data_IF_383117582949
#
_entry.id   IF_383117582949
#
_cell.length_a   1.000
_cell.length_b   1.000
_cell.length_c   1.000
_cell.angle_alpha   90.00
_cell.angle_beta   90.00
_cell.angle_gamma   90.00
#
_symmetry.space_group_name_H-M   'P 1'
#
loop_
_entity.id
_entity.type
_entity.pdbx_description
1 polymer ?
#
# COMPACT_ATOMS: atom_id res chain seq x y z
N UNK A 1 23.88 4.07 -3.30
CA UNK A 1 23.32 4.18 -4.68
C UNK A 1 21.96 4.35 -4.99
N UNK A 2 21.02 4.47 -3.61
CA UNK A 2 20.07 4.68 -3.72
C UNK A 2 19.20 6.46 -4.22
N UNK A 3 20.37 6.98 -3.92
CA UNK A 3 20.41 8.82 -3.91
C UNK A 3 20.54 8.89 -5.15
N UNK A 4 20.64 8.62 -6.02
CA UNK A 4 20.94 8.75 -7.21
C UNK A 4 19.90 8.34 -8.34
N UNK A 5 19.26 7.66 -7.66
CA UNK A 5 18.13 6.81 -8.65
C UNK A 5 17.02 7.63 -8.06
N UNK A 6 16.98 7.94 -6.78
CA UNK A 6 15.23 8.97 -6.41
C UNK A 6 15.74 10.49 -6.75
N UNK A 7 17.15 10.48 -6.93
CA UNK A 7 17.63 12.23 -8.07
C UNK A 7 17.12 12.09 -9.14
N UNK A 8 17.55 11.20 -9.62
CA UNK A 8 17.06 10.83 -11.07
C UNK A 8 15.21 10.81 -11.58
N UNK A 9 14.46 10.17 -10.61
CA UNK A 9 13.51 9.84 -10.52
C UNK A 9 12.54 11.82 -10.40
N UNK A 10 13.17 12.15 -9.53
CA UNK A 10 12.95 13.20 -8.81
C UNK A 10 12.62 14.43 -10.09
N UNK A 11 13.76 14.68 -11.12
CA UNK A 11 14.37 15.11 -11.67
C UNK A 11 13.62 15.03 -13.53
N UNK A 12 12.60 13.87 -13.18
CA UNK A 12 11.54 13.37 -14.16
C UNK A 12 13.01 13.21 -15.45
N UNK A 13 14.12 12.49 -14.90
CA UNK A 13 15.16 11.93 -15.85
C UNK A 13 15.12 10.59 -16.86
N UNK A 14 14.23 9.86 -16.11
CA UNK A 14 14.10 8.12 -16.54
C UNK A 14 12.98 8.82 -17.78
N UNK A 15 13.79 8.29 -18.89
CA UNK A 15 12.76 8.14 -20.46
C UNK A 15 11.65 7.03 -20.26
N UNK A 16 12.26 6.31 -20.01
CA UNK A 16 11.79 4.81 -20.09
C UNK A 16 10.15 4.98 -19.50
N UNK A 17 8.90 4.39 -20.03
CA UNK A 17 7.84 4.27 -19.50
C UNK A 17 7.98 3.38 -18.23
N UNK A 18 8.43 2.21 -18.75
CA UNK A 18 8.33 0.72 -17.71
C UNK A 18 9.66 0.79 -16.36
N UNK A 19 10.72 1.30 -17.42
CA UNK A 19 11.84 1.54 -15.90
C UNK A 19 11.14 2.59 -14.70
N UNK A 20 10.65 3.72 -15.38
CA UNK A 20 9.99 4.69 -14.32
C UNK A 20 8.91 4.17 -13.59
N UNK A 21 7.90 3.55 -14.10
CA UNK A 21 7.18 2.56 -13.21
C UNK A 21 7.30 1.81 -12.41
N UNK A 22 8.18 1.05 -12.94
CA UNK A 22 8.78 0.03 -11.29
C UNK A 22 10.18 0.91 -10.49
N UNK A 23 10.62 2.39 -11.51
CA UNK A 23 11.17 2.62 -10.09
C UNK A 23 10.30 3.44 -9.43
N UNK A 24 8.51 3.94 -9.37
CA UNK A 24 7.73 4.39 -8.78
C UNK A 24 7.46 3.69 -7.94
N UNK A 25 7.22 2.06 -8.46
CA UNK A 25 6.62 0.87 -7.52
C UNK A 25 8.21 0.87 -6.10
N UNK A 26 8.81 0.92 -6.80
CA UNK A 26 9.97 0.18 -5.95
C UNK A 26 10.13 2.09 -4.55
N UNK A 27 9.83 2.55 -4.88
CA UNK A 27 9.50 4.20 -4.20
C UNK A 27 8.27 3.53 -3.35
N UNK A 28 7.06 3.24 -3.62
CA UNK A 28 6.25 3.61 -3.17
C UNK A 28 6.27 2.12 -2.08
N UNK A 29 7.01 0.85 -2.69
CA UNK A 29 6.76 -0.11 -1.32
C UNK A 29 7.73 0.56 -0.80
N UNK A 30 9.20 0.84 -0.85
CA UNK A 30 9.97 1.80 0.72
C UNK A 30 9.21 2.90 1.16
N UNK A 31 7.70 3.11 1.01
CA UNK A 31 7.48 4.12 1.97
C UNK A 31 7.54 3.50 3.18
N UNK A 32 8.25 3.60 3.96
CA UNK A 32 8.67 3.65 5.20
C UNK A 32 8.39 4.73 6.37
N UNK A 33 8.23 4.12 7.99
CA UNK A 33 7.94 5.32 8.45
C UNK A 33 9.36 6.49 8.36
N UNK A 34 9.01 7.78 9.20
CA UNK A 34 10.33 8.95 9.19
C UNK A 34 11.61 8.46 9.23
N UNK A 35 11.80 7.06 10.32
CA UNK A 35 13.16 6.52 10.32
C UNK A 35 13.80 6.03 9.40
N UNK A 36 13.12 5.14 8.76
CA UNK A 36 13.82 4.98 7.28
C UNK A 36 14.52 6.10 6.35
N UNK A 37 14.14 7.27 6.36
CA UNK A 37 14.88 8.44 5.96
C UNK A 37 16.07 9.31 6.99
N UNK A 38 17.22 8.64 7.28
CA UNK A 38 17.54 9.09 8.52
C UNK A 38 18.35 10.57 8.27
N UNK A 39 18.00 11.00 6.65
CA UNK A 39 18.09 12.36 6.63
C UNK A 39 16.80 13.54 6.90
N UNK A 40 16.09 12.37 6.93
CA UNK A 40 14.65 13.36 7.01
C UNK A 40 14.15 13.53 8.12
N UNK A 41 14.65 12.32 9.10
CA UNK A 41 14.51 11.71 10.76
C UNK A 41 15.58 12.71 11.71
N UNK A 42 16.55 12.97 11.01
CA UNK A 42 17.53 13.96 11.25
C UNK A 42 17.10 15.48 11.88
N UNK A 43 16.22 15.98 10.43
CA UNK A 43 15.82 17.56 10.40
C UNK A 43 14.83 17.32 10.84
N UNK A 44 13.92 16.65 11.25
CA UNK A 44 12.63 16.58 11.62
C UNK A 44 12.62 16.24 13.13
N UNK A 45 13.72 16.13 13.72
CA UNK A 45 14.30 14.75 15.49
C UNK A 45 13.20 16.31 16.04
N UNK A 46 13.76 17.48 16.19
CA UNK A 46 13.33 18.31 16.85
C UNK A 46 11.82 18.59 17.08
N UNK A 47 11.29 18.71 15.82
CA UNK A 47 9.75 18.55 15.54
C UNK A 47 9.09 17.80 16.13
N UNK A 48 9.78 16.16 15.94
CA UNK A 48 9.25 15.41 16.30
C UNK A 48 8.35 15.13 18.02
N UNK A 49 10.36 15.57 18.71
CA UNK A 49 10.32 16.06 20.21
C UNK A 49 9.31 17.21 20.54
N UNK A 50 8.63 18.23 20.05
CA UNK A 50 8.00 18.64 20.15
C UNK A 50 6.45 18.68 20.29
N UNK A 51 6.30 18.25 19.03
CA UNK A 51 4.53 18.01 18.78
C UNK A 51 4.33 17.01 18.38
N UNK A 52 4.99 15.72 17.99
CA UNK A 52 4.86 14.14 17.83
C UNK A 52 5.19 13.56 19.07
N UNK A 53 5.45 14.35 20.20
CA UNK A 53 5.75 13.68 21.77
C UNK A 53 5.12 12.57 21.99
N UNK A 54 5.20 11.36 22.38
CA UNK A 54 4.45 10.20 22.54
C UNK A 54 3.65 9.50 21.67
N UNK A 55 3.62 9.58 20.66
CA UNK A 55 3.72 8.72 19.57
C UNK A 55 4.88 7.23 19.14
N UNK A 56 4.61 6.12 19.06
CA UNK A 56 5.26 4.79 19.25
C UNK A 56 5.83 5.31 17.76
N UNK A 57 7.00 4.81 17.45
CA UNK A 57 7.78 4.83 16.00
C UNK A 57 7.27 3.38 15.23
N UNK A 58 7.06 3.63 13.96
CA UNK A 58 6.19 2.40 12.95
C UNK A 58 4.83 3.30 12.74
N UNK A 59 4.27 2.34 11.55
CA UNK A 59 2.98 2.15 10.58
C UNK A 59 2.65 3.96 10.34
N UNK A 60 3.45 5.16 10.66
CA UNK A 60 3.79 5.63 10.11
C UNK A 60 2.89 6.84 10.67
N UNK A 61 2.99 6.76 11.79
CA UNK A 61 2.23 7.69 12.69
C UNK A 61 3.12 9.01 12.78
N UNK A 62 4.18 8.97 13.13
CA UNK A 62 5.37 10.24 13.33
C UNK A 62 5.32 11.02 12.00
N UNK A 63 5.48 10.62 10.69
CA UNK A 63 5.07 10.72 9.12
C UNK A 63 3.60 11.81 9.19
N UNK A 64 2.63 10.57 9.66
CA UNK A 64 1.57 11.27 9.98
C UNK A 64 1.51 12.79 10.66
N UNK A 65 1.82 12.91 11.26
CA UNK A 65 1.63 13.94 12.51
C UNK A 65 2.76 14.64 12.02
N UNK A 66 3.38 14.80 11.10
CA UNK A 66 4.68 16.06 10.70
C UNK A 66 3.56 16.32 9.58
N UNK A 67 3.03 15.50 8.58
CA UNK A 67 2.14 16.17 7.53
C UNK A 67 0.85 16.91 7.60
N UNK A 68 0.48 16.34 8.83
CA UNK A 68 -0.61 17.23 9.62
C UNK A 68 -0.21 18.37 9.92
N UNK A 69 0.71 18.87 10.71
CA UNK A 69 1.91 19.89 10.59
C UNK A 69 1.90 20.59 9.62
N UNK A 70 2.18 20.31 8.36
CA UNK A 70 2.59 20.80 7.50
C UNK A 70 1.48 21.39 6.37
N UNK A 71 0.25 20.29 6.30
CA UNK A 71 -0.84 20.69 5.84
C UNK A 71 -1.73 21.52 6.05
N UNK A 72 -1.70 21.63 7.77
CA UNK A 72 -2.42 22.66 9.08
C UNK A 72 -2.15 24.00 8.95
N UNK A 73 -0.56 23.64 9.14
CA UNK A 73 -0.30 25.27 9.34
C UNK A 73 -0.29 25.46 11.14
N UNK A 74 -0.80 24.18 11.51
CA UNK A 74 -0.96 24.54 13.18
C UNK A 74 0.16 24.15 14.15
N UNK A 75 1.33 24.17 13.27
CA UNK A 75 2.97 23.90 14.29
C UNK A 75 3.76 24.49 13.03
N UNK A 76 4.45 25.39 13.58
CA UNK A 76 5.81 25.88 13.00
C UNK A 76 6.64 24.93 13.39
N UNK A 77 6.36 24.09 11.74
CA UNK A 77 8.04 23.21 11.55
C UNK A 77 9.55 24.13 11.65
N UNK A 78 10.11 23.35 11.57
CA UNK A 78 11.70 23.95 11.35
C UNK A 78 11.70 24.35 9.98
N UNK A 79 12.50 25.30 9.45
CA UNK A 79 12.49 25.13 7.95
C UNK A 79 13.41 24.13 7.01
N UNK A 80 14.25 23.70 8.00
CA UNK A 80 15.01 22.09 7.61
C UNK A 80 14.19 21.02 7.38
N UNK A 81 13.20 21.03 8.50
CA UNK A 81 12.20 19.23 8.31
C UNK A 81 11.36 20.10 7.35
N UNK A 82 10.53 21.26 7.16
CA UNK A 82 9.47 21.52 6.08
C UNK A 82 10.24 21.02 4.72
N UNK A 83 11.17 21.86 4.40
CA UNK A 83 11.78 21.29 3.06
C UNK A 83 11.93 20.32 2.61
N UNK A 84 12.69 19.83 3.71
CA UNK A 84 12.84 17.93 3.23
C UNK A 84 11.58 17.32 3.44
N UNK A 85 10.49 17.42 4.04
CA UNK A 85 9.24 17.09 4.33
C UNK A 85 8.75 17.29 3.24
N UNK A 86 8.78 18.19 2.61
CA UNK A 86 7.75 18.48 1.36
C UNK A 86 8.56 17.94 -0.10
N UNK A 87 9.92 18.29 0.10
CA UNK A 87 10.42 17.04 -1.38
C UNK A 87 9.95 15.62 -0.99
N UNK A 88 9.98 15.10 0.06
CA UNK A 88 9.42 13.58 0.10
C UNK A 88 8.05 13.72 0.13
N UNK A 89 7.16 14.18 0.39
CA UNK A 89 5.99 14.01 -0.05
C UNK A 89 5.45 14.34 -1.65
N UNK A 90 6.19 15.53 -2.24
CA UNK A 90 6.54 15.70 -3.68
C UNK A 90 6.84 14.16 -4.44
N UNK A 91 8.10 13.53 -4.19
CA UNK A 91 8.00 12.58 -5.12
C UNK A 91 7.50 11.23 -4.63
N UNK A 92 6.64 11.26 -3.32
CA UNK A 92 5.84 10.00 -3.43
C UNK A 92 4.61 10.43 -3.81
N UNK A 93 4.31 11.46 -4.03
CA UNK A 93 2.91 11.77 -4.92
C UNK A 93 2.95 11.34 -6.36
N UNK A 94 4.29 11.97 -6.98
CA UNK A 94 4.73 11.44 -8.54
C UNK A 94 4.58 9.89 -8.32
N UNK A 95 5.23 9.02 -7.48
CA UNK A 95 5.44 7.92 -7.28
C UNK A 95 4.39 7.25 -7.69
N UNK A 96 3.01 7.64 -6.81
CA UNK A 96 1.52 7.16 -6.71
C UNK A 96 0.65 7.68 -8.14
N UNK A 97 1.03 8.24 -9.26
CA UNK A 97 0.47 8.91 -10.03
C UNK A 97 0.90 8.25 -11.49
N UNK A 98 2.78 8.09 -11.10
CA UNK A 98 3.03 7.05 -12.23
C UNK A 98 3.17 5.48 -11.88
N UNK A 99 2.93 5.08 -11.05
CA UNK A 99 2.51 3.62 -10.56
C UNK A 99 1.61 3.45 -9.72
N UNK A 100 -0.16 3.34 -10.15
CA UNK A 100 -0.95 3.92 -9.25
C UNK A 100 -0.80 2.40 -8.74
N UNK A 101 -1.55 1.94 -7.76
CA UNK A 101 -1.78 0.64 -6.85
C UNK A 101 -2.58 0.22 -7.78
N UNK A 102 -2.12 -1.29 -8.09
CA UNK A 102 -2.41 -2.10 -9.10
C UNK A 102 -4.24 -1.92 -9.46
N UNK A 103 -4.48 -1.49 -10.12
CA UNK A 103 -5.99 -1.76 -10.26
C UNK A 103 -6.03 -2.99 -10.82
N UNK A 104 -7.21 -3.70 -10.27
CA UNK A 104 -7.33 -5.23 -10.04
C UNK A 104 -7.24 -5.63 -11.37
N UNK A 105 -7.18 -5.10 -12.79
CA UNK A 105 -7.74 -4.90 -14.24
C UNK A 105 -6.04 -5.04 -14.65
N UNK A 106 -4.97 -4.99 -13.97
CA UNK A 106 -3.76 -5.29 -14.39
C UNK A 106 -3.30 -5.97 -14.05
N UNK A 107 -3.25 -6.85 -12.55
CA UNK A 107 -3.02 -7.99 -12.33
C UNK A 107 -4.13 -9.00 -13.18
N UNK A 108 -5.51 -8.55 -13.70
CA UNK A 108 -6.47 -9.71 -14.03
C UNK A 108 -5.66 -9.64 -15.55
N UNK A 109 -4.76 -8.49 -16.42
CA UNK A 109 -4.18 -8.57 -17.41
C UNK A 109 -3.03 -9.38 -17.83
N UNK A 110 -2.15 -9.99 -16.45
CA UNK A 110 -1.34 -10.24 -16.15
C UNK A 110 -1.80 -11.74 -15.94
N UNK A 111 -2.43 -11.93 -15.24
CA UNK A 111 -3.00 -13.45 -14.79
C UNK A 111 -3.84 -13.82 -16.57
N UNK A 112 -4.16 -13.14 -17.35
CA UNK A 112 -4.86 -13.70 -18.26
C UNK A 112 -3.24 -13.76 -19.47
N UNK A 113 -2.66 -12.76 -19.43
CA UNK A 113 -1.31 -13.30 -20.97
C UNK A 113 0.04 -13.88 -19.97
N UNK A 114 -0.83 -14.56 -18.88
CA UNK A 114 0.45 -15.59 -18.01
C UNK A 114 0.34 -16.91 -18.92
N UNK A 115 1.28 -17.97 -19.33
CA UNK A 115 1.17 -19.08 -19.93
C UNK A 115 0.61 -20.20 -19.19
N UNK A 116 -0.21 -20.12 -17.77
CA UNK A 116 -0.37 -20.71 -16.97
C UNK A 116 -2.08 -20.72 -16.84
N UNK A 117 -2.28 -19.39 -17.07
CA UNK A 117 -4.06 -18.79 -17.07
C UNK A 117 -5.26 -20.19 -17.05
N UNK A 118 -4.80 -21.42 -17.26
CA UNK A 118 -5.39 -22.22 -17.19
C UNK A 118 -5.51 -22.89 -16.15
N UNK A 119 -4.23 -22.73 -15.51
CA UNK A 119 -4.33 -23.42 -14.39
C UNK A 119 -5.02 -22.47 -13.31
N UNK A 120 -5.02 -21.49 -12.90
CA UNK A 120 -6.31 -20.49 -12.33
C UNK A 120 -7.39 -20.67 -12.44
N UNK A 121 -7.82 -20.99 -13.78
CA UNK A 121 -9.14 -21.07 -14.20
C UNK A 121 -9.41 -22.74 -13.52
N UNK A 122 -9.14 -23.79 -13.51
CA UNK A 122 -9.37 -25.02 -12.93
C UNK A 122 -9.25 -24.52 -11.46
N UNK A 123 -7.85 -24.12 -10.58
CA UNK A 123 -8.42 -23.67 -9.77
C UNK A 123 -9.62 -23.61 -8.66
N UNK A 124 -9.74 -22.01 -9.80
CA UNK A 124 -10.98 -21.57 -9.24
C UNK A 124 -12.58 -22.39 -9.34
N UNK A 125 -12.48 -22.79 -10.50
CA UNK A 125 -13.70 -23.81 -10.83
C UNK A 125 -13.74 -25.01 -9.81
N UNK A 126 -12.52 -25.44 -9.56
CA UNK A 126 -12.60 -26.63 -8.58
C UNK A 126 -12.97 -26.40 -7.26
N UNK A 127 -12.77 -24.79 -6.37
CA UNK A 127 -12.76 -23.87 -5.73
C UNK A 127 -14.33 -24.04 -5.37
N UNK A 128 -15.31 -23.24 -6.68
CA UNK A 128 -16.40 -23.11 -6.81
C UNK A 128 -17.24 -24.72 -6.60
N UNK A 129 -17.15 -26.03 -7.45
CA UNK A 129 -17.51 -27.05 -7.13
C UNK A 129 -17.74 -27.63 -5.64
N UNK A 130 -16.39 -27.56 -4.81
CA UNK A 130 -16.22 -28.07 -3.66
C UNK A 130 -16.88 -27.09 -3.00
N UNK A 131 -17.20 -25.67 -2.78
CA UNK A 131 -18.58 -24.52 -2.53
C UNK A 131 -19.72 -25.12 -2.45
N UNK A 132 -20.12 -25.60 -3.33
CA UNK A 132 -21.30 -25.94 -4.25
C UNK A 132 -21.86 -27.36 -4.08
N UNK A 133 -21.06 -28.58 -4.08
CA UNK A 133 -20.90 -29.59 -3.31
C UNK A 133 -21.24 -30.00 -2.15
N UNK A 134 -19.90 -29.43 -1.21
CA UNK A 134 -20.25 -28.77 0.31
C UNK A 134 -21.69 -28.49 0.74
N UNK A 135 -22.14 -27.30 -0.30
CA UNK A 135 -23.31 -26.65 0.19
C UNK A 135 -24.39 -27.40 -0.19
N UNK A 136 -24.40 -27.97 -1.06
CA UNK A 136 -25.75 -29.02 -1.20
C UNK A 136 -25.51 -30.35 -0.22
N UNK A 137 -24.45 -30.75 -0.11
CA UNK A 137 -24.55 -32.02 1.43
C UNK A 137 -24.77 -31.43 2.87
N UNK A 138 -24.19 -30.45 3.02
CA UNK A 138 -24.58 -29.46 4.14
C UNK A 138 -26.20 -29.14 4.06
N UNK A 139 -26.25 -28.43 2.94
CA UNK A 139 -27.50 -27.97 2.68
C UNK A 139 -29.14 -29.27 3.08
N UNK A 140 -28.92 -30.60 2.29
CA UNK A 140 -29.38 -31.67 2.78
C UNK A 140 -29.72 -32.31 3.77
N UNK A 141 -28.34 -32.39 4.53
CA UNK A 141 -28.19 -32.75 6.20
C UNK A 141 -28.99 -31.62 6.77
N UNK A 142 -28.73 -30.20 7.27
CA UNK A 142 -29.91 -29.03 7.78
C UNK A 142 -31.24 -29.66 7.85
N UNK A 143 -31.45 -30.16 6.57
CA UNK A 143 -32.88 -30.38 6.14
C UNK A 143 -33.45 -31.59 6.86
N UNK A 144 -33.45 -32.19 7.59
CA UNK A 144 -33.37 -33.69 8.33
C UNK A 144 -33.48 -32.95 9.78
N UNK A 145 -35.19 -32.05 9.61
CA UNK A 145 -35.56 -31.67 10.91
C UNK A 145 -35.91 -33.14 11.78
N UNK A 146 -35.83 -33.23 12.76
CA UNK A 146 -36.40 -34.90 13.60
C UNK A 146 -38.15 -34.73 13.69
N UNK A 147 -38.83 -35.31 13.32
CA UNK A 147 -40.37 -35.27 13.24
C UNK A 147 -41.00 -35.38 14.50
N UNK A 148 -39.97 -35.00 15.35
CA UNK A 148 -40.34 -34.53 16.81
C UNK A 148 -41.02 -33.35 17.03
N UNK A 149 -40.59 -32.02 16.38
CA UNK A 149 -41.05 -31.09 16.33
C UNK A 149 -42.27 -30.18 16.00
N UNK A 150 -42.90 -31.41 15.40
CA UNK A 150 -44.61 -30.84 14.11
C UNK A 150 -45.29 -31.15 15.75
N UNK A 151 -45.41 -31.81 16.56
CA UNK A 151 -46.82 -31.38 17.92
C UNK A 151 -46.29 -30.95 18.95
N UNK A 152 -46.40 -28.98 19.00
CA UNK A 152 -46.73 -28.40 19.70
C UNK A 152 -47.15 -27.30 19.57
#
# INVERSE_FOLDING_TARGET
MEECLKARFQNRDIKNPECKKEVARLIHEGKADVQADPILHKACLTDIKYYCHGLSPGHGNILSCLLTGLESGSVTLTDECHTLLSKRVEMFEYAAQVAPVESIRDVVQQIANSPSRNYFLVVAMGALGVIFLGGLFCGRVTKRVPISMKNR
#
